data_IF_040465722074
#
_entry.id   IF_040465722074
#
_cell.length_a   1.000
_cell.length_b   1.000
_cell.length_c   1.000
_cell.angle_alpha   90.00
_cell.angle_beta   90.00
_cell.angle_gamma   90.00
#
_symmetry.space_group_name_H-M   'P 1'
#
loop_
_entity.id
_entity.type
_entity.pdbx_description
1 polymer ?
#
# COMPACT_ATOMS: atom_id res chain seq x y z
N UNK A 1 -19.61 -19.54 -13.18
CA UNK A 1 -20.60 -19.12 -12.30
C UNK A 1 -22.07 -18.61 -13.15
N UNK A 2 -23.21 -18.29 -12.21
CA UNK A 2 -24.22 -18.20 -12.84
C UNK A 2 -24.76 -17.12 -12.46
N UNK A 3 -24.73 -16.94 -11.03
CA UNK A 3 -25.36 -16.04 -9.96
C UNK A 3 -24.09 -15.46 -9.32
N UNK A 4 -24.43 -13.85 -8.96
CA UNK A 4 -22.85 -13.30 -8.48
C UNK A 4 -22.96 -13.35 -6.67
N UNK A 5 -23.40 -14.89 -5.93
CA UNK A 5 -22.71 -14.62 -4.71
C UNK A 5 -21.77 -16.13 -4.58
N UNK A 6 -20.66 -16.36 -4.46
CA UNK A 6 -19.93 -17.08 -4.22
C UNK A 6 -20.63 -18.70 -3.51
N UNK A 7 -21.27 -17.67 -2.45
CA UNK A 7 -21.60 -19.04 -1.04
C UNK A 7 -23.20 -19.16 -1.58
N UNK A 8 -23.61 -19.19 -2.87
CA UNK A 8 -24.71 -19.66 -3.10
C UNK A 8 -24.52 -20.08 -3.95
N UNK A 9 -25.14 -21.78 -3.64
CA UNK A 9 -25.43 -23.25 -4.92
C UNK A 9 -26.00 -23.15 -6.43
N UNK A 10 -26.49 -22.19 -6.21
CA UNK A 10 -27.39 -21.98 -7.76
C UNK A 10 -26.30 -20.82 -8.38
N UNK A 11 -25.53 -20.75 -7.97
CA UNK A 11 -24.64 -19.57 -8.15
C UNK A 11 -23.63 -20.43 -9.10
N UNK A 12 -23.47 -21.83 -9.03
CA UNK A 12 -22.58 -22.34 -9.55
C UNK A 12 -23.20 -23.35 -10.88
N UNK A 13 -22.61 -23.78 -11.59
CA UNK A 13 -22.94 -24.94 -12.54
C UNK A 13 -22.38 -26.44 -11.76
N UNK A 14 -23.60 -26.57 -11.71
CA UNK A 14 -23.76 -28.19 -11.44
C UNK A 14 -24.60 -28.08 -9.82
N UNK A 15 -25.22 -26.53 -9.20
CA UNK A 15 -25.73 -26.04 -8.20
C UNK A 15 -24.91 -26.76 -6.70
N UNK A 16 -23.67 -26.84 -6.88
CA UNK A 16 -23.02 -26.66 -5.81
C UNK A 16 -21.73 -26.26 -5.26
N UNK A 17 -21.38 -25.89 -4.09
CA UNK A 17 -20.13 -24.72 -3.52
C UNK A 17 -19.34 -25.24 -3.85
N UNK A 18 -18.14 -24.68 -4.95
CA UNK A 18 -16.52 -25.84 -4.75
C UNK A 18 -16.18 -25.58 -3.38
N UNK A 19 -15.35 -27.08 -3.35
CA UNK A 19 -14.70 -27.10 -1.82
C UNK A 19 -13.30 -27.55 -2.52
N UNK A 20 -12.26 -28.03 -1.33
CA UNK A 20 -11.01 -28.13 -1.34
C UNK A 20 -10.29 -29.21 -2.14
N UNK A 21 -10.74 -29.96 -2.81
CA UNK A 21 -10.59 -30.28 -4.29
C UNK A 21 -11.00 -29.48 -5.41
N UNK A 22 -11.65 -28.98 -5.05
CA UNK A 22 -12.25 -28.14 -6.34
C UNK A 22 -11.35 -26.53 -7.07
N UNK A 23 -11.66 -26.63 -8.21
CA UNK A 23 -11.20 -25.14 -9.22
C UNK A 23 -12.62 -24.99 -9.18
N UNK A 24 -12.84 -23.66 -8.51
CA UNK A 24 -13.37 -22.72 -8.98
C UNK A 24 -13.27 -21.67 -9.93
N UNK A 25 -14.19 -21.93 -10.79
CA UNK A 25 -13.68 -21.43 -12.65
C UNK A 25 -14.64 -20.21 -12.28
N UNK A 26 -14.38 -18.60 -12.53
CA UNK A 26 -15.42 -17.71 -12.53
C UNK A 26 -15.31 -17.21 -13.82
N UNK A 27 -16.27 -17.52 -14.66
CA UNK A 27 -16.68 -17.50 -16.45
C UNK A 27 -17.84 -16.90 -16.42
N UNK A 28 -17.91 -15.15 -16.26
CA UNK A 28 -19.58 -15.14 -16.27
C UNK A 28 -19.65 -13.40 -16.50
N UNK A 29 -19.33 -13.60 -18.01
CA UNK A 29 -19.57 -12.61 -19.33
C UNK A 29 -19.21 -11.13 -18.64
N UNK A 30 -17.99 -11.18 -17.93
CA UNK A 30 -17.88 -9.36 -17.45
C UNK A 30 -18.72 -9.52 -16.15
N UNK A 31 -19.72 -10.18 -15.76
CA UNK A 31 -20.14 -9.80 -14.35
C UNK A 31 -19.18 -10.29 -12.93
N UNK A 32 -20.00 -9.30 -11.38
CA UNK A 32 -19.22 -9.67 -10.59
C UNK A 32 -19.87 -10.48 -9.76
N UNK A 33 -18.98 -11.92 -9.30
CA UNK A 33 -18.88 -12.88 -8.01
C UNK A 33 -18.43 -12.00 -6.71
N UNK A 34 -19.30 -12.14 -5.87
CA UNK A 34 -19.26 -11.61 -4.72
C UNK A 34 -19.20 -12.73 -3.72
N UNK A 35 -18.23 -12.29 -2.48
CA UNK A 35 -17.79 -12.92 -1.30
C UNK A 35 -18.33 -12.56 -0.20
N UNK A 36 -19.36 -12.32 0.32
CA UNK A 36 -19.71 -11.38 1.20
C UNK A 36 -19.26 -12.36 3.00
N UNK A 37 -19.16 -14.11 3.06
CA UNK A 37 -18.39 -14.22 4.29
C UNK A 37 -17.60 -15.17 3.71
N UNK A 38 -16.95 -16.50 5.05
CA UNK A 38 -16.32 -17.00 4.66
C UNK A 38 -16.77 -18.41 3.67
N UNK A 39 -15.52 -18.37 2.45
CA UNK A 39 -15.66 -19.87 1.27
C UNK A 39 -15.31 -20.62 2.21
N UNK A 40 -15.44 -21.55 1.66
CA UNK A 40 -15.15 -23.23 1.85
C UNK A 40 -13.75 -22.68 0.98
N UNK A 41 -12.24 -23.77 1.68
CA UNK A 41 -11.39 -23.94 0.74
C UNK A 41 -11.23 -23.74 -0.38
N UNK A 42 -10.90 -23.81 -1.40
CA UNK A 42 -10.92 -24.44 -2.80
C UNK A 42 -9.34 -24.54 -3.65
N UNK A 43 -9.19 -25.24 -4.23
CA UNK A 43 -7.89 -25.80 -4.64
C UNK A 43 -7.29 -24.54 -5.14
N UNK A 44 -7.81 -24.53 -6.45
CA UNK A 44 -7.61 -23.46 -7.39
C UNK A 44 -8.50 -22.39 -7.85
N UNK A 45 -8.40 -21.27 -7.98
CA UNK A 45 -8.94 -20.47 -8.40
C UNK A 45 -9.18 -19.34 -9.67
N UNK A 46 -10.01 -19.06 -10.52
CA UNK A 46 -9.60 -19.14 -11.82
C UNK A 46 -10.83 -17.57 -12.35
N UNK A 47 -9.91 -16.14 -12.13
CA UNK A 47 -10.71 -15.54 -12.68
C UNK A 47 -10.88 -15.20 -13.93
N UNK A 48 -12.01 -15.19 -14.78
CA UNK A 48 -11.89 -14.50 -16.07
C UNK A 48 -10.67 -15.63 -16.95
N UNK A 49 -11.39 -16.95 -16.62
CA UNK A 49 -10.22 -18.02 -17.80
C UNK A 49 -10.97 -18.15 -19.19
N UNK A 50 -12.03 -17.85 -19.31
CA UNK A 50 -12.38 -18.24 -20.99
C UNK A 50 -13.47 -16.81 -21.01
N UNK A 51 -14.01 -16.11 -20.10
CA UNK A 51 -14.68 -14.83 -19.87
C UNK A 51 -14.30 -13.98 -19.59
N UNK A 52 -14.46 -12.59 -19.75
CA UNK A 52 -14.30 -12.10 -18.82
C UNK A 52 -14.94 -12.09 -17.26
N UNK A 53 -14.42 -11.40 -16.24
CA UNK A 53 -14.73 -12.15 -14.81
C UNK A 53 -14.28 -11.28 -14.00
N UNK A 54 -15.05 -10.68 -12.61
CA UNK A 54 -14.62 -9.85 -11.82
C UNK A 54 -14.80 -10.63 -10.21
N UNK A 55 -14.45 -10.74 -9.54
CA UNK A 55 -14.42 -10.93 -8.00
C UNK A 55 -14.08 -10.10 -7.06
N UNK A 56 -15.30 -9.80 -6.32
CA UNK A 56 -15.39 -8.82 -4.92
C UNK A 56 -15.28 -9.74 -4.07
N UNK A 57 -14.00 -9.68 -2.80
CA UNK A 57 -14.76 -10.16 -1.89
C UNK A 57 -14.35 -8.66 -0.75
N UNK A 58 -15.92 -8.90 -0.29
CA UNK A 58 -16.72 -8.33 0.13
C UNK A 58 -15.71 -8.14 2.32
N UNK A 59 -16.02 -7.06 2.68
CA UNK A 59 -16.36 -6.74 4.09
C UNK A 59 -16.27 -8.15 4.74
N UNK A 60 -15.91 -9.07 5.73
CA UNK A 60 -16.21 -10.02 6.66
C UNK A 60 -15.91 -11.06 5.26
N UNK A 61 -15.80 -10.75 4.30
CA UNK A 61 -15.24 -12.20 2.80
C UNK A 61 -13.70 -12.57 3.22
N UNK A 62 -13.70 -14.22 3.42
CA UNK A 62 -12.75 -15.01 3.34
C UNK A 62 -12.53 -15.56 2.92
N UNK A 63 -11.64 -16.01 1.61
CA UNK A 63 -11.55 -16.89 0.70
C UNK A 63 -10.11 -17.37 0.50
N UNK A 64 -10.09 -18.57 0.81
CA UNK A 64 -8.54 -19.75 0.92
C UNK A 64 -7.94 -20.61 -0.46
N UNK A 65 -7.42 -20.29 -1.02
CA UNK A 65 -6.67 -21.00 -1.83
C UNK A 65 -5.66 -21.43 -1.59
N UNK A 66 -5.93 -23.14 -1.41
CA UNK A 66 -5.17 -24.15 -1.43
C UNK A 66 -3.42 -24.01 -2.33
N UNK A 67 -4.08 -23.76 -3.38
CA UNK A 67 -2.80 -23.80 -4.36
C UNK A 67 -2.44 -22.53 -5.29
N UNK A 68 -3.16 -22.43 -6.19
CA UNK A 68 -3.17 -20.94 -6.99
C UNK A 68 -4.30 -20.23 -7.52
N UNK A 69 -3.96 -18.66 -7.15
CA UNK A 69 -5.32 -17.90 -7.75
C UNK A 69 -4.92 -17.50 -9.19
N UNK A 70 -5.24 -17.09 -9.66
CA UNK A 70 -5.58 -16.12 -11.10
C UNK A 70 -6.06 -15.24 -11.29
N UNK A 71 -5.73 -14.17 -11.58
CA UNK A 71 -6.40 -12.94 -11.59
C UNK A 71 -6.47 -12.37 -13.23
N UNK A 72 -7.37 -12.68 -14.15
CA UNK A 72 -6.58 -13.15 -15.49
C UNK A 72 -6.40 -14.50 -15.77
N UNK A 73 -6.62 -14.98 -16.40
CA UNK A 73 -6.56 -16.54 -17.23
C UNK A 73 -7.46 -16.51 -18.75
N UNK A 74 -5.79 -17.47 -19.43
CA UNK A 74 -6.28 -17.82 -20.41
C UNK A 74 -7.15 -16.88 -21.74
N UNK A 75 -6.11 -16.18 -22.29
CA UNK A 75 -7.18 -15.18 -22.82
C UNK A 75 -8.43 -13.88 -23.06
N UNK A 76 -8.52 -13.91 -22.02
CA UNK A 76 -9.79 -13.04 -21.05
C UNK A 76 -9.02 -12.29 -19.91
N UNK A 77 -10.09 -11.40 -19.38
CA UNK A 77 -9.56 -10.33 -18.63
C UNK A 77 -10.19 -10.56 -17.06
N UNK A 78 -9.50 -10.56 -16.29
CA UNK A 78 -10.19 -10.85 -14.89
C UNK A 78 -9.67 -10.06 -14.12
N UNK A 79 -10.67 -9.67 -12.88
CA UNK A 79 -10.47 -8.57 -11.82
C UNK A 79 -10.66 -9.15 -10.71
N UNK A 80 -9.92 -8.52 -9.46
CA UNK A 80 -10.54 -9.07 -8.23
C UNK A 80 -10.30 -7.72 -7.34
N UNK A 81 -11.32 -7.57 -6.44
CA UNK A 81 -11.38 -6.20 -5.56
C UNK A 81 -11.63 -7.17 -4.09
N UNK A 82 -10.29 -6.74 -3.16
CA UNK A 82 -10.37 -7.23 -1.94
C UNK A 82 -10.72 -5.75 -1.26
N UNK A 83 -11.85 -5.95 -0.27
CA UNK A 83 -12.32 -4.90 -0.28
C UNK A 83 -11.73 -4.54 1.71
N UNK A 84 -12.03 -3.44 2.10
CA UNK A 84 -11.70 -3.33 3.58
C UNK A 84 -12.36 -4.60 4.58
N UNK A 85 -11.82 -4.95 5.05
CA UNK A 85 -12.05 -6.19 6.12
C UNK A 85 -11.95 -7.26 5.42
N UNK A 86 -11.60 -7.60 4.07
CA UNK A 86 -11.81 -8.85 3.49
C UNK A 86 -10.42 -9.07 3.47
N UNK A 87 -10.11 -11.01 3.50
CA UNK A 87 -9.17 -11.36 3.39
C UNK A 87 -9.00 -12.67 2.43
N UNK A 88 -7.81 -12.46 1.67
CA UNK A 88 -7.57 -13.71 0.56
C UNK A 88 -6.25 -14.47 1.14
N UNK A 89 -6.29 -15.44 1.28
CA UNK A 89 -4.89 -16.68 1.23
C UNK A 89 -4.71 -17.06 0.26
N UNK A 90 -3.27 -17.38 -0.30
CA UNK A 90 -3.17 -18.14 -1.41
C UNK A 90 -1.60 -18.85 -0.84
N UNK A 91 -2.01 -20.13 -1.07
CA UNK A 91 -0.81 -20.94 -0.42
C UNK A 91 0.45 -20.81 -1.15
N UNK A 92 -0.06 -21.04 -2.45
CA UNK A 92 1.66 -21.43 -3.37
C UNK A 92 1.70 -19.83 -3.88
N UNK A 93 0.75 -19.78 -5.09
CA UNK A 93 1.08 -18.66 -6.30
C UNK A 93 -0.25 -17.88 -6.76
N UNK A 94 0.26 -16.55 -6.56
CA UNK A 94 -0.66 -15.72 -7.19
C UNK A 94 -0.15 -15.04 -8.11
N UNK A 95 -0.99 -15.32 -9.33
CA UNK A 95 -0.89 -15.06 -11.04
C UNK A 95 -1.54 -13.87 -10.48
N UNK A 96 -1.48 -12.46 -12.05
CA UNK A 96 -2.04 -11.36 -11.76
C UNK A 96 -1.42 -11.44 -13.64
N UNK A 97 -2.52 -11.11 -14.26
CA UNK A 97 -2.45 -10.88 -15.65
C UNK A 97 -1.65 -11.85 -16.48
N UNK A 98 -1.20 -13.33 -16.13
CA UNK A 98 -0.65 -14.01 -16.32
C UNK A 98 -0.85 -15.77 -16.18
N UNK A 99 -0.19 -16.77 -16.71
CA UNK A 99 -0.54 -18.16 -16.48
C UNK A 99 1.03 -18.98 -17.06
N UNK A 100 2.04 -18.12 -17.33
CA UNK A 100 2.96 -18.54 -17.31
C UNK A 100 2.85 -19.30 -19.29
N UNK A 101 1.51 -18.96 -19.89
CA UNK A 101 1.54 -19.33 -21.54
C UNK A 101 2.21 -17.48 -21.91
N UNK A 102 2.26 -18.10 -23.30
CA UNK A 102 2.43 -17.02 -24.40
C UNK A 102 1.46 -16.11 -24.53
N UNK A 103 0.23 -16.20 -23.97
CA UNK A 103 -1.66 -16.02 -24.44
C UNK A 103 -1.11 -14.17 -23.93
N UNK A 104 -1.68 -13.80 -24.35
CA UNK A 104 -2.19 -12.08 -23.88
C UNK A 104 -3.58 -12.36 -22.93
N UNK A 105 -3.06 -11.49 -21.82
CA UNK A 105 -3.99 -12.09 -20.82
C UNK A 105 -3.94 -10.87 -20.13
N UNK A 106 -4.90 -10.25 -19.70
CA UNK A 106 -5.47 -9.03 -18.38
C UNK A 106 -5.75 -9.21 -17.36
N UNK A 107 -5.30 -8.62 -16.15
CA UNK A 107 -5.39 -9.35 -14.81
C UNK A 107 -5.19 -7.90 -13.78
N UNK A 108 -6.18 -7.78 -13.49
CA UNK A 108 -6.01 -6.11 -12.64
C UNK A 108 -6.65 -6.66 -11.05
N UNK A 109 -5.56 -6.33 -9.99
CA UNK A 109 -5.82 -6.81 -8.38
C UNK A 109 -6.06 -5.66 -7.81
N UNK A 110 -6.73 -5.17 -7.05
CA UNK A 110 -6.62 -4.16 -6.49
C UNK A 110 -7.51 -4.52 -4.80
N UNK A 111 -6.38 -3.95 -3.46
CA UNK A 111 -6.66 -4.15 -2.13
C UNK A 111 -6.78 -2.91 -1.96
N UNK A 112 -7.78 -2.80 -1.30
CA UNK A 112 -8.32 -1.93 -0.31
C UNK A 112 -7.45 -1.50 0.48
N UNK A 113 -7.82 0.02 1.24
CA UNK A 113 -7.78 0.25 2.41
C UNK A 113 -8.06 -0.95 4.01
N UNK A 114 -7.56 -1.58 4.60
CA UNK A 114 -7.81 -2.34 5.52
C UNK A 114 -8.63 -3.82 5.04
N UNK A 115 -8.31 -4.18 3.57
CA UNK A 115 -7.93 -5.49 3.04
C UNK A 115 -6.70 -5.96 2.70
N UNK A 116 -6.54 -7.27 3.22
CA UNK A 116 -5.72 -8.10 3.11
C UNK A 116 -5.40 -9.37 2.46
N UNK A 117 -4.22 -9.70 1.65
CA UNK A 117 -3.98 -10.90 0.88
C UNK A 117 -2.63 -11.33 1.38
N UNK A 118 -2.82 -12.55 1.72
CA UNK A 118 -1.17 -13.29 1.94
C UNK A 118 -1.01 -14.26 0.99
N UNK A 119 0.17 -14.59 0.44
CA UNK A 119 0.66 -15.24 -0.48
C UNK A 119 1.81 -16.02 0.13
N UNK A 120 2.11 -17.68 0.08
CA UNK A 120 2.87 -18.22 0.83
C UNK A 120 3.99 -18.41 0.03
N UNK A 121 3.74 -18.31 -1.56
CA UNK A 121 4.67 -18.06 -1.79
C UNK A 121 5.33 -17.34 -3.33
N UNK A 122 4.88 -17.48 -4.22
CA UNK A 122 5.34 -16.27 -5.67
C UNK A 122 4.43 -15.67 -5.86
N UNK A 123 4.60 -14.69 -6.45
CA UNK A 123 4.13 -13.56 -7.12
C UNK A 123 4.49 -13.32 -8.41
N UNK A 124 3.76 -13.97 -9.44
CA UNK A 124 4.28 -13.89 -11.08
C UNK A 124 3.05 -13.11 -11.52
N UNK A 125 3.55 -11.97 -12.06
CA UNK A 125 2.14 -10.98 -12.30
C UNK A 125 2.68 -10.50 -13.92
N UNK A 126 2.09 -10.89 -14.80
CA UNK A 126 2.33 -10.74 -15.87
C UNK A 126 3.48 -11.60 -16.62
N UNK A 127 3.43 -12.39 -16.25
CA UNK A 127 4.19 -13.64 -16.97
C UNK A 127 3.80 -14.40 -18.01
N UNK A 128 4.03 -14.09 -18.85
CA UNK A 128 3.52 -14.43 -20.26
C UNK A 128 3.65 -13.07 -21.09
N UNK A 129 4.45 -13.51 -23.12
CA UNK A 129 4.68 -13.13 -23.64
C UNK A 129 3.85 -11.82 -24.04
N UNK A 130 2.14 -11.38 -23.74
CA UNK A 130 1.64 -10.26 -23.89
C UNK A 130 0.80 -10.16 -22.57
N UNK A 131 1.03 -10.99 -21.81
CA UNK A 131 0.33 -10.55 -20.04
C UNK A 131 0.29 -9.15 -19.98
N UNK A 132 -0.39 -8.35 -19.32
CA UNK A 132 -0.81 -7.50 -18.35
C UNK A 132 -1.29 -7.40 -17.43
N UNK A 133 -0.73 -7.00 -16.16
CA UNK A 133 -0.89 -7.19 -15.21
C UNK A 133 -1.11 -5.46 -14.36
N UNK A 134 -2.20 -5.18 -13.83
CA UNK A 134 -2.41 -4.05 -12.77
C UNK A 134 -2.62 -4.57 -11.77
N UNK A 135 -1.66 -4.23 -10.40
CA UNK A 135 -2.05 -4.09 -8.81
C UNK A 135 -1.86 -2.96 -8.12
N UNK A 136 -3.00 -2.94 -7.72
CA UNK A 136 -3.47 -1.68 -6.65
C UNK A 136 -3.32 -1.68 -5.28
N UNK A 137 -2.48 -1.40 -4.73
CA UNK A 137 -2.37 -2.11 -3.06
C UNK A 137 -2.73 -0.41 -1.92
N UNK A 138 -4.13 -0.42 -1.53
CA UNK A 138 -4.03 0.59 -0.68
C UNK A 138 -4.09 -0.08 0.78
N UNK A 139 -4.50 -1.48 0.90
CA UNK A 139 -4.52 -2.24 1.75
C UNK A 139 -3.15 -3.38 2.11
N UNK A 140 -3.08 -4.50 2.38
CA UNK A 140 -1.16 -5.24 3.08
C UNK A 140 -1.75 -6.18 2.02
N UNK A 141 -0.59 -6.47 1.33
CA UNK A 141 -0.09 -8.18 0.21
C UNK A 141 0.76 -8.26 0.63
N UNK A 142 0.95 -9.45 1.89
CA UNK A 142 1.86 -10.25 2.87
C UNK A 142 2.33 -11.25 1.41
N UNK A 143 3.84 -11.56 1.23
CA UNK A 143 4.27 -12.72 0.57
C UNK A 143 5.65 -13.28 1.46
N UNK A 144 4.79 -14.20 1.90
CA UNK A 144 5.88 -15.32 3.03
C UNK A 144 7.07 -16.22 2.76
N UNK A 145 7.03 -16.40 1.19
CA UNK A 145 7.78 -17.35 0.65
C UNK A 145 8.01 -16.58 -0.54
N UNK A 146 9.13 -17.92 -1.22
CA UNK A 146 9.18 -17.84 -2.56
C UNK A 146 9.74 -16.39 -3.38
N UNK A 147 9.53 -15.36 -4.49
CA UNK A 147 10.56 -14.39 -4.68
C UNK A 147 9.31 -13.75 -5.97
N UNK A 148 9.32 -12.77 -5.86
CA UNK A 148 8.01 -11.45 -6.81
C UNK A 148 9.18 -11.79 -8.22
N UNK A 149 8.45 -11.33 -9.42
CA UNK A 149 8.46 -11.57 -10.50
C UNK A 149 7.11 -10.85 -11.53
N UNK A 150 7.61 -9.47 -12.13
CA UNK A 150 7.11 -8.90 -12.61
C UNK A 150 7.73 -9.23 -14.33
N UNK A 151 6.87 -9.49 -15.60
CA UNK A 151 7.12 -9.40 -16.37
C UNK A 151 7.37 -10.55 -16.80
N UNK A 152 8.55 -11.66 -15.94
CA UNK A 152 8.92 -12.62 -16.04
C UNK A 152 8.31 -14.22 -15.61
N UNK A 153 8.79 -15.68 -16.41
CA UNK A 153 8.85 -16.49 -15.94
C UNK A 153 9.21 -17.05 -14.78
N UNK A 154 10.43 -16.85 -14.49
CA UNK A 154 11.27 -17.41 -13.49
C UNK A 154 12.20 -16.64 -12.69
N UNK A 155 11.87 -15.22 -12.67
CA UNK A 155 12.43 -14.32 -11.82
C UNK A 155 13.90 -14.12 -12.34
N UNK A 156 14.10 -14.54 -13.63
CA UNK A 156 15.62 -14.57 -14.78
C UNK A 156 15.02 -14.24 -16.16
N UNK A 157 14.53 -14.53 -16.98
CA UNK A 157 14.04 -14.40 -17.93
C UNK A 157 12.94 -13.46 -18.61
N UNK A 158 13.12 -13.01 -19.31
CA UNK A 158 12.05 -12.20 -19.69
C UNK A 158 10.57 -13.05 -20.30
N UNK A 159 9.25 -12.52 -19.98
CA UNK A 159 8.45 -13.00 -20.25
C UNK A 159 7.90 -12.49 -21.82
N UNK A 160 8.15 -10.89 -21.92
CA UNK A 160 7.23 -10.10 -22.93
C UNK A 160 6.58 -9.60 -22.24
N UNK A 161 5.46 -10.09 -21.23
CA UNK A 161 4.32 -9.24 -20.66
C UNK A 161 4.73 -8.42 -19.50
N UNK A 162 4.29 -7.05 -19.05
CA UNK A 162 3.90 -5.79 -18.30
C UNK A 162 3.80 -5.74 -17.25
N UNK A 163 4.34 -5.93 -16.17
CA UNK A 163 3.41 -5.72 -14.68
C UNK A 163 3.50 -4.38 -14.40
N UNK A 164 2.42 -3.39 -13.67
CA UNK A 164 2.18 -2.34 -13.11
C UNK A 164 2.06 -2.48 -11.72
N UNK A 165 2.60 -2.05 -10.55
CA UNK A 165 2.28 -2.47 -9.34
C UNK A 165 1.99 -1.00 -8.82
N UNK A 166 0.97 -0.22 -8.19
CA UNK A 166 0.85 0.73 -7.78
C UNK A 166 0.65 0.50 -5.88
N UNK A 167 2.00 1.38 -5.37
CA UNK A 167 1.56 0.95 -3.45
C UNK A 167 1.21 2.32 -3.43
N UNK A 168 0.14 2.23 -3.15
CA UNK A 168 -1.09 3.74 -3.03
C UNK A 168 -1.00 4.07 -1.14
N UNK A 169 -1.09 5.21 -0.89
CA UNK A 169 -1.13 6.05 -0.17
C UNK A 169 -1.23 4.80 1.18
N UNK A 170 -0.67 4.52 2.29
CA UNK A 170 -1.09 3.81 3.28
C UNK A 170 -0.79 2.24 2.55
N UNK A 171 -0.79 1.67 1.91
CA UNK A 171 -0.56 0.50 1.19
C UNK A 171 0.61 -0.36 1.27
N UNK A 172 0.78 -1.63 1.93
CA UNK A 172 2.18 -2.26 1.82
C UNK A 172 2.24 -3.65 1.29
N UNK A 173 3.22 -3.50 0.54
CA UNK A 173 3.64 -4.56 -0.20
C UNK A 173 5.02 -5.17 0.47
N UNK A 174 4.62 -6.38 1.51
CA UNK A 174 5.49 -7.02 1.99
C UNK A 174 6.54 -8.07 1.09
N UNK A 175 7.16 -8.30 0.64
CA UNK A 175 7.85 -9.21 -0.01
C UNK A 175 8.45 -10.33 1.02
N UNK A 176 8.48 -11.25 0.65
CA UNK A 176 9.76 -12.27 1.26
C UNK A 176 11.59 -12.23 0.78
N UNK A 177 11.14 -12.03 -0.93
CA UNK A 177 12.63 -11.56 -1.18
C UNK A 177 12.32 -11.07 -2.69
N UNK A 178 13.14 -10.64 -3.30
CA UNK A 178 13.50 -9.86 -4.87
C UNK A 178 14.85 -10.37 -4.99
N UNK A 179 15.01 -10.33 -6.35
CA UNK A 179 16.43 -11.04 -7.38
C UNK A 179 17.22 -10.29 -7.09
N UNK A 180 18.53 -10.69 -6.27
CA UNK A 180 19.75 -9.48 -6.60
C UNK A 180 20.45 -9.31 -7.71
N UNK A 181 20.58 -9.98 -8.61
CA UNK A 181 21.12 -10.51 -9.88
C UNK A 181 19.92 -9.44 -10.78
N UNK A 182 18.63 -8.86 -10.25
CA UNK A 182 17.79 -8.48 -11.59
C UNK A 182 17.21 -8.58 -12.00
N UNK A 183 16.63 -10.02 -12.47
CA UNK A 183 15.49 -10.59 -12.70
C UNK A 183 14.42 -10.76 -11.96
N UNK A 184 14.07 -9.94 -11.18
CA UNK A 184 12.63 -9.84 -10.72
C UNK A 184 11.78 -9.00 -11.24
N UNK A 185 12.12 -7.72 -11.90
CA UNK A 185 11.62 -6.88 -12.52
C UNK A 185 11.91 -6.97 -13.98
N UNK A 186 11.00 -7.25 -15.10
CA UNK A 186 11.72 -7.26 -16.28
C UNK A 186 11.61 -5.72 -17.01
N UNK A 187 11.81 -5.88 -18.22
CA UNK A 187 11.47 -4.29 -19.01
C UNK A 187 10.59 -4.05 -19.40
N UNK A 188 9.95 -3.11 -19.11
CA UNK A 188 8.65 -2.16 -19.46
C UNK A 188 8.26 -2.62 -18.08
N UNK A 189 7.75 -3.31 -16.84
CA UNK A 189 7.81 -3.46 -15.84
C UNK A 189 7.35 -2.26 -14.57
N UNK A 190 7.07 -1.88 -13.96
CA UNK A 190 7.53 -1.01 -12.69
C UNK A 190 6.73 -0.96 -11.12
N UNK A 191 7.01 -0.71 -9.94
CA UNK A 191 6.68 -0.22 -8.79
C UNK A 191 6.44 1.13 -8.72
N UNK A 192 5.38 1.44 -8.79
CA UNK A 192 5.42 2.67 -8.13
C UNK A 192 4.63 3.02 -6.80
N UNK A 193 5.83 4.08 -5.78
CA UNK A 193 4.91 4.21 -4.47
C UNK A 193 4.48 5.50 -4.65
N UNK A 194 3.15 5.62 -4.18
CA UNK A 194 2.67 6.85 -3.66
C UNK A 194 2.56 7.41 -2.08
N UNK A 195 2.57 8.47 -1.89
CA UNK A 195 2.26 9.07 -0.94
C UNK A 195 3.14 7.93 0.52
N UNK A 196 2.37 7.86 1.20
CA UNK A 196 3.00 6.76 2.05
C UNK A 196 2.99 5.17 2.39
N UNK A 197 2.87 5.07 0.96
CA UNK A 197 3.18 3.55 1.03
C UNK A 197 4.38 2.76 0.84
N UNK A 198 4.06 1.87 0.84
CA UNK A 198 5.52 0.67 1.02
C UNK A 198 5.70 -0.31 0.91
N UNK A 199 7.27 -0.94 0.31
CA UNK A 199 7.91 -1.98 -0.24
C UNK A 199 8.63 -1.81 1.41
N UNK A 200 8.54 -3.61 1.49
CA UNK A 200 9.30 -4.39 2.98
C UNK A 200 9.83 -5.14 2.69
N UNK A 201 11.18 -5.14 2.58
CA UNK A 201 11.85 -6.86 2.68
C UNK A 201 12.79 -7.33 3.45
N UNK A 202 12.57 -8.33 4.61
CA UNK A 202 13.03 -9.10 5.59
C UNK A 202 14.86 -9.07 5.06
N UNK A 203 15.84 -8.10 6.13
CA UNK A 203 17.25 -7.98 5.90
C UNK A 203 17.63 -7.10 4.83
N UNK A 204 19.08 -6.85 4.57
CA UNK A 204 19.55 -5.84 3.65
C UNK A 204 19.42 -6.10 2.20
N UNK A 205 18.83 -5.27 1.75
CA UNK A 205 18.40 -5.21 0.49
C UNK A 205 18.55 -3.81 -0.58
N UNK A 206 18.92 -3.19 0.48
CA UNK A 206 19.40 -1.10 -0.01
C UNK A 206 19.93 -1.19 -1.30
N UNK A 207 21.43 -1.56 -1.26
CA UNK A 207 21.80 -1.98 -2.84
C UNK A 207 21.18 -2.57 -3.98
N UNK A 208 20.29 -3.56 -3.35
CA UNK A 208 19.84 -4.37 -4.49
C UNK A 208 18.63 -3.51 -5.18
N UNK A 209 17.53 -2.94 -4.37
CA UNK A 209 16.69 -2.13 -4.79
C UNK A 209 17.49 -0.38 -5.20
N UNK A 210 18.40 -0.27 -4.88
CA UNK A 210 19.53 1.24 -5.68
C UNK A 210 19.70 0.60 -6.95
N UNK A 211 19.73 -0.70 -7.47
CA UNK A 211 20.40 -1.27 -8.80
C UNK A 211 18.19 -1.33 -9.50
N UNK A 212 17.92 -1.42 -8.95
CA UNK A 212 15.74 -1.41 -9.35
C UNK A 212 15.75 -0.57 -9.78
N UNK A 213 16.00 0.80 -9.28
CA UNK A 213 15.88 2.01 -8.85
C UNK A 213 16.21 2.73 -9.80
N UNK A 214 17.86 2.67 -9.87
CA UNK A 214 18.30 3.09 -10.98
C UNK A 214 18.52 2.49 -12.22
N UNK A 215 17.87 1.53 -12.51
CA UNK A 215 17.23 0.65 -13.79
C UNK A 215 15.57 1.46 -14.26
N UNK A 216 15.44 2.19 -13.37
CA UNK A 216 13.65 2.80 -13.77
C UNK A 216 12.88 1.31 -13.23
N UNK A 217 13.00 0.39 -12.56
CA UNK A 217 11.82 -0.14 -11.96
C UNK A 217 11.26 0.12 -10.86
N UNK A 218 11.38 1.15 -10.20
CA UNK A 218 10.99 1.66 -9.08
C UNK A 218 10.66 3.03 -9.28
N UNK A 219 9.21 3.78 -9.52
CA UNK A 219 8.95 5.46 -9.29
C UNK A 219 8.34 5.53 -8.10
N UNK A 220 8.45 6.63 -7.51
CA UNK A 220 7.83 7.43 -6.11
C UNK A 220 7.04 8.54 -6.65
N UNK A 221 5.88 8.83 -6.41
CA UNK A 221 4.64 9.44 -7.05
C UNK A 221 4.90 9.58 -8.76
N UNK A 222 5.08 8.76 -9.18
CA UNK A 222 5.10 8.57 -10.44
C UNK A 222 6.54 9.28 -11.06
N UNK A 223 7.41 9.53 -10.53
CA UNK A 223 8.89 9.80 -11.28
C UNK A 223 9.76 8.75 -10.69
N UNK A 224 10.15 8.04 -11.96
CA UNK A 224 11.47 7.00 -12.24
C UNK A 224 12.35 7.52 -10.97
N UNK A 225 12.85 6.46 -10.35
CA UNK A 225 14.09 6.50 -9.59
C UNK A 225 13.57 7.40 -8.14
N UNK A 226 12.90 7.56 -8.03
CA UNK A 226 12.65 8.87 -6.59
C UNK A 226 11.65 8.39 -5.75
N UNK A 227 13.00 7.50 -4.95
CA UNK A 227 12.53 6.50 -4.26
C UNK A 227 13.67 6.36 -2.90
N UNK A 228 13.76 5.71 -2.01
CA UNK A 228 14.62 5.72 -1.19
C UNK A 228 14.51 4.34 -0.36
N UNK A 229 16.03 3.86 -0.04
CA UNK A 229 15.38 2.09 0.55
C UNK A 229 16.67 2.81 1.96
N UNK A 230 15.97 1.85 2.96
CA UNK A 230 16.51 1.84 4.32
C UNK A 230 16.60 0.91 4.99
N UNK A 231 17.28 1.35 6.18
CA UNK A 231 17.05 -0.14 7.46
C UNK A 231 16.55 0.78 8.79
N UNK A 232 16.11 1.71 8.50
CA UNK A 232 15.77 2.42 9.96
C UNK A 232 14.50 2.78 10.01
N UNK A 233 14.10 2.94 8.85
CA UNK A 233 12.31 3.13 9.17
C UNK A 233 11.58 1.54 9.38
N UNK A 234 12.14 0.78 9.40
CA UNK A 234 11.68 -0.50 9.71
C UNK A 234 12.90 -1.51 10.34
N UNK A 235 13.04 -1.63 11.40
CA UNK A 235 14.47 -2.64 11.79
C UNK A 235 14.02 -4.14 11.67
N UNK A 236 15.35 -4.25 11.08
CA UNK A 236 15.08 -5.46 10.62
C UNK A 236 14.26 -5.94 8.84
N UNK A 237 14.12 -5.18 8.41
CA UNK A 237 13.72 -4.93 7.13
C UNK A 237 14.04 -3.83 6.34
N UNK A 238 14.60 -4.01 5.06
CA UNK A 238 14.81 -3.07 4.01
C UNK A 238 13.33 -2.09 3.36
N UNK A 239 13.35 -0.97 3.59
CA UNK A 239 11.73 -0.52 3.73
C UNK A 239 12.23 0.89 2.47
N UNK A 240 11.53 0.57 1.35
CA UNK A 240 11.34 1.32 0.37
C UNK A 240 10.09 1.93 0.35
N UNK A 241 10.29 3.77 0.47
CA UNK A 241 9.53 4.92 0.41
C UNK A 241 9.62 5.68 -0.67
N UNK A 242 9.02 6.36 -1.15
CA UNK A 242 9.01 7.72 -1.79
C UNK A 242 9.90 8.69 -1.02
N UNK A 243 10.81 9.47 -1.95
CA UNK A 243 11.99 10.19 -1.69
C UNK A 243 10.57 11.46 -1.76
N UNK A 244 10.13 12.40 -0.25
CA UNK A 244 9.59 13.29 -0.41
C UNK A 244 10.24 14.58 -0.30
N UNK A 245 9.96 15.47 -1.30
CA UNK A 245 10.73 16.38 -1.94
C UNK A 245 10.59 17.20 -0.34
N UNK A 246 11.89 18.34 -0.12
CA UNK A 246 11.96 18.80 0.66
C UNK A 246 10.53 19.91 0.85
N UNK A 247 9.86 20.59 1.62
CA UNK A 247 8.69 21.71 1.58
C UNK A 247 9.46 22.87 1.05
N UNK A 248 8.85 23.40 0.50
CA UNK A 248 9.00 24.67 -0.34
C UNK A 248 8.25 25.34 0.23
N UNK A 249 9.48 26.14 1.28
CA UNK A 249 9.22 27.00 2.65
C UNK A 249 9.52 28.89 2.31
N UNK A 250 7.86 28.71 2.79
CA UNK A 250 7.55 30.50 2.48
C UNK A 250 7.11 30.94 3.78
N UNK A 251 7.56 31.97 4.15
CA UNK A 251 6.83 32.73 5.53
C UNK A 251 5.39 32.55 5.36
N UNK A 252 4.99 32.27 6.26
CA UNK A 252 3.55 32.43 6.54
C UNK A 252 3.05 31.20 7.77
N UNK A 253 1.07 31.34 7.78
CA UNK A 253 0.54 30.74 9.18
C UNK A 253 0.13 29.42 8.19
N UNK A 254 0.35 28.03 8.50
CA UNK A 254 0.02 27.21 8.26
C UNK A 254 -1.14 26.43 9.26
N UNK A 255 -2.19 26.39 8.94
CA UNK A 255 -3.33 25.56 9.67
C UNK A 255 -3.44 24.23 9.44
N UNK A 256 -3.55 23.29 10.55
CA UNK A 256 -4.19 22.24 10.79
C UNK A 256 -5.92 21.90 10.50
N UNK A 257 -5.73 21.29 9.56
CA UNK A 257 -7.28 20.92 9.14
C UNK A 257 -8.20 19.89 9.63
N UNK A 258 -7.94 18.41 9.68
CA UNK A 258 -8.25 17.24 9.58
C UNK A 258 -7.17 16.80 11.24
N UNK A 259 -7.88 15.98 12.15
CA UNK A 259 -7.47 15.17 12.77
C UNK A 259 -6.28 13.99 11.84
N UNK A 260 -4.87 13.65 12.28
CA UNK A 260 -4.15 12.53 12.21
C UNK A 260 -2.53 12.99 12.20
N UNK A 261 -2.25 12.56 11.00
CA UNK A 261 -0.61 12.92 11.42
C UNK A 261 0.05 14.00 10.82
N UNK A 262 0.65 14.19 11.56
CA UNK A 262 1.75 15.41 11.25
C UNK A 262 2.26 16.15 9.72
N UNK A 263 2.89 14.31 9.56
CA UNK A 263 3.36 14.05 8.02
C UNK A 263 2.60 14.14 6.90
N UNK A 264 1.36 14.08 6.78
CA UNK A 264 0.52 13.57 6.27
C UNK A 264 -0.14 15.18 5.67
N UNK A 265 0.74 15.94 4.70
CA UNK A 265 0.56 16.96 3.67
C UNK A 265 -1.06 17.45 3.83
N UNK A 266 -2.04 16.49 3.50
CA UNK A 266 -3.31 16.51 3.05
C UNK A 266 -3.72 17.68 4.32
N UNK A 267 -3.60 17.20 5.51
CA UNK A 267 -3.83 17.37 7.11
C UNK A 267 -3.74 19.48 6.76
N UNK A 268 -2.93 19.71 6.28
CA UNK A 268 -2.27 21.12 6.34
C UNK A 268 -3.30 21.88 4.89
N UNK A 269 -3.59 23.33 5.43
CA UNK A 269 -4.29 24.15 4.44
C UNK A 269 -3.51 24.08 3.52
N UNK A 270 -2.13 24.08 3.12
CA UNK A 270 -1.43 24.46 1.84
C UNK A 270 -1.24 22.93 1.14
N UNK A 271 -1.47 22.23 1.66
CA UNK A 271 -1.61 20.86 0.95
C UNK A 271 0.22 20.90 1.15
N UNK A 272 1.06 21.17 2.46
CA UNK A 272 2.26 20.71 2.58
C UNK A 272 2.50 20.84 4.01
N UNK A 273 3.70 19.74 4.76
CA UNK A 273 3.73 19.97 5.82
C UNK A 273 4.55 21.25 6.36
N UNK A 274 4.31 22.13 7.52
CA UNK A 274 5.32 23.15 7.94
C UNK A 274 6.41 22.93 7.57
N UNK A 275 7.55 24.04 7.72
CA UNK A 275 8.78 23.90 7.30
C UNK A 275 9.36 24.72 8.30
N UNK A 276 11.05 25.31 8.07
CA UNK A 276 11.10 25.95 8.98
C UNK A 276 10.98 27.73 9.11
N UNK A 277 10.22 28.30 8.12
CA UNK A 277 10.16 29.71 7.68
C UNK A 277 8.46 29.73 8.40
N UNK A 278 7.74 28.71 8.68
CA UNK A 278 6.10 28.57 8.86
C UNK A 278 5.66 28.61 10.18
N UNK A 279 4.72 29.05 10.66
CA UNK A 279 3.74 29.01 11.92
C UNK A 279 2.70 28.25 11.85
N UNK A 280 3.06 26.95 12.14
CA UNK A 280 1.94 25.85 12.26
C UNK A 280 0.89 26.15 13.63
N UNK A 281 -0.40 26.02 12.85
CA UNK A 281 -1.25 26.83 13.97
C UNK A 281 -2.16 25.09 13.60
N UNK A 282 -2.45 24.66 15.10
CA UNK A 282 -3.39 23.51 15.80
C UNK A 282 -4.94 24.26 16.05
N UNK A 283 -5.62 24.65 15.10
CA UNK A 283 -6.60 25.23 15.46
C UNK A 283 -8.02 25.06 14.82
N UNK A 284 -8.21 23.96 14.73
CA UNK A 284 -9.27 23.22 14.09
C UNK A 284 -10.24 21.95 15.15
N UNK A 285 -11.43 22.58 15.46
CA UNK A 285 -12.79 21.60 15.93
C UNK A 285 -12.10 20.63 16.56
N UNK A 286 -11.13 21.01 17.88
CA UNK A 286 -10.85 19.69 19.25
C UNK A 286 -9.98 19.00 18.53
N UNK A 287 -9.49 18.88 17.14
CA UNK A 287 -8.66 18.07 16.55
C UNK A 287 -7.61 17.72 17.32
N UNK A 288 -7.20 16.60 16.83
CA UNK A 288 -5.97 15.78 17.57
C UNK A 288 -4.98 15.34 16.28
N UNK A 289 -3.60 16.03 17.02
CA UNK A 289 -2.54 15.89 15.60
C UNK A 289 -1.55 15.00 16.21
N UNK A 290 -1.41 13.59 15.66
CA UNK A 290 -0.27 13.16 16.00
C UNK A 290 0.87 13.09 15.36
N UNK A 291 1.91 13.28 16.03
CA UNK A 291 3.27 13.19 15.31
C UNK A 291 4.09 11.75 15.61
N UNK A 292 4.81 11.10 14.76
CA UNK A 292 4.99 9.31 14.70
C UNK A 292 6.29 9.50 13.97
N UNK A 293 6.84 10.51 13.53
CA UNK A 293 8.20 10.47 12.96
C UNK A 293 9.35 12.14 13.06
N UNK A 294 10.27 12.14 12.54
CA UNK A 294 10.90 13.26 12.38
C UNK A 294 9.62 14.37 11.55
N UNK A 295 9.42 15.39 12.18
CA UNK A 295 8.71 16.57 11.18
C UNK A 295 10.19 17.56 10.64
N UNK A 296 10.41 18.15 9.57
CA UNK A 296 11.01 18.94 9.38
C UNK A 296 11.21 20.34 11.07
N UNK A 297 11.92 21.16 10.81
CA UNK A 297 12.17 22.10 11.92
C UNK A 297 11.20 23.15 11.52
N UNK A 298 10.19 23.76 12.18
CA UNK A 298 9.26 24.82 12.44
C UNK A 298 9.42 25.97 12.80
N UNK A 299 9.17 26.97 11.98
CA UNK A 299 9.65 28.87 12.90
C UNK A 299 8.76 28.40 14.56
N UNK A 300 7.46 28.16 14.18
CA UNK A 300 6.71 28.35 15.04
C UNK A 300 5.31 27.49 15.44
N UNK A 301 5.41 26.88 16.71
CA UNK A 301 3.94 26.10 16.69
C UNK A 301 3.01 26.69 17.71
N UNK A 302 1.74 26.72 17.24
CA UNK A 302 0.48 27.59 18.38
C UNK A 302 -0.19 25.76 18.46
N UNK A 303 -0.53 25.93 19.89
CA UNK A 303 -1.02 24.66 19.70
C UNK A 303 -2.55 25.24 21.00
N UNK A 304 -4.11 24.76 20.69
CA UNK A 304 -5.06 25.58 21.10
C UNK A 304 -4.73 27.17 20.98
N UNK A 305 -4.73 27.81 19.48
CA UNK A 305 -4.77 29.09 19.35
C UNK A 305 -6.58 29.01 18.89
N UNK A 306 -6.86 29.81 19.66
CA UNK A 306 -8.70 30.27 19.17
C UNK A 306 -9.55 29.04 19.21
N UNK A 307 -9.18 28.07 19.10
CA UNK A 307 -10.50 26.91 19.78
C UNK A 307 -9.25 25.94 20.14
N UNK A 308 -9.22 24.82 21.17
CA UNK A 308 -8.95 23.59 21.76
C UNK A 308 -8.17 22.67 20.59
N UNK A 309 -7.05 22.36 20.71
CA UNK A 309 -6.41 21.51 20.43
C UNK A 309 -5.40 20.42 21.22
N UNK A 310 -5.07 19.58 20.27
CA UNK A 310 -4.00 18.39 21.20
C UNK A 310 -2.70 17.94 19.68
N UNK A 311 -1.80 17.73 20.14
CA UNK A 311 -0.82 17.45 19.74
C UNK A 311 0.15 16.67 20.29
N UNK A 312 0.16 14.93 19.69
CA UNK A 312 0.42 13.49 20.91
C UNK A 312 1.94 13.42 19.84
N UNK A 313 2.77 13.72 20.66
CA UNK A 313 4.44 13.01 19.49
C UNK A 313 4.66 11.63 20.13
N UNK A 314 4.34 10.81 19.15
CA UNK A 314 4.40 9.20 19.74
C UNK A 314 6.13 9.26 20.05
N UNK A 315 6.15 7.56 20.29
CA UNK A 315 7.59 7.22 20.22
C UNK A 315 8.34 7.28 18.74
N UNK A 316 9.42 7.70 18.33
CA UNK A 316 9.76 7.75 17.28
C UNK A 316 9.47 9.52 16.86
N UNK A 317 8.54 9.86 17.46
CA UNK A 317 8.24 11.81 16.80
C UNK A 317 9.32 12.01 17.27
N UNK A 318 10.24 12.91 16.26
CA UNK A 318 10.38 13.81 16.77
C UNK A 318 10.24 15.49 16.18
N UNK A 319 10.22 16.49 16.70
CA UNK A 319 9.78 18.04 16.90
C UNK A 319 10.78 19.73 17.08
N UNK A 320 11.21 19.87 16.45
CA UNK A 320 12.13 21.02 16.50
C UNK A 320 11.34 22.39 16.26
N UNK A 321 10.89 23.04 17.02
CA UNK A 321 10.64 24.53 17.12
C UNK A 321 11.86 25.57 17.01
N UNK A 322 11.56 26.48 15.59
CA UNK A 322 13.34 27.21 15.84
C UNK A 322 13.25 28.41 16.57
N UNK A 323 11.72 28.98 17.22
CA UNK A 323 11.64 29.86 17.85
C UNK A 323 10.74 29.95 19.15
N UNK A 324 9.04 29.47 18.78
CA UNK A 324 8.02 29.62 19.77
C UNK A 324 6.94 28.44 19.42
N UNK A 325 7.47 28.00 20.62
CA UNK A 325 6.48 26.91 20.93
C UNK A 325 5.08 27.63 22.13
N UNK A 326 4.09 27.34 21.58
CA UNK A 326 2.90 27.92 22.49
C UNK A 326 1.61 26.28 22.70
N UNK A 327 2.14 26.10 23.83
CA UNK A 327 1.24 25.56 24.43
C UNK A 327 -0.10 25.96 25.34
N UNK A 328 -1.66 25.98 24.36
CA UNK A 328 -2.25 27.29 24.76
C UNK A 328 -2.43 28.52 24.78
N UNK A 329 -3.11 29.06 23.45
CA UNK A 329 -3.00 30.07 23.36
C UNK A 329 -4.16 30.95 22.63
N UNK A 330 -4.45 32.30 22.75
CA UNK A 330 -5.55 32.98 22.59
C UNK A 330 -6.18 32.47 23.20
N UNK A 331 -6.88 32.67 24.69
CA UNK A 331 -7.76 31.97 25.79
C UNK A 331 -8.05 30.42 25.15
N UNK A 332 -7.53 29.68 24.59
CA UNK A 332 -8.15 28.13 24.48
C UNK A 332 -6.85 27.42 24.83
N UNK A 333 -7.55 25.79 25.17
CA UNK A 333 -6.90 25.28 25.70
C UNK A 333 -5.69 24.22 24.40
N UNK A 334 -4.69 24.31 24.98
CA UNK A 334 -3.96 23.13 24.17
C UNK A 334 -3.23 22.55 25.22
N UNK A 335 -3.00 21.24 24.53
CA UNK A 335 -2.68 19.87 25.05
C UNK A 335 -1.49 18.88 24.38
N UNK A 336 -0.37 19.41 24.71
CA UNK A 336 0.82 18.71 24.11
C UNK A 336 0.87 17.14 25.25
N UNK A 337 0.85 16.00 24.46
CA UNK A 337 1.38 14.98 25.06
C UNK A 337 2.95 14.36 24.30
N UNK A 338 3.72 14.01 25.28
CA UNK A 338 5.43 13.99 24.49
C UNK A 338 5.25 12.69 25.05
N UNK A 339 5.15 11.31 23.99
CA UNK A 339 5.66 9.92 24.35
C UNK A 339 6.92 9.66 24.67
N UNK A 340 7.08 8.48 25.72
CA UNK A 340 8.29 7.81 25.52
C UNK A 340 9.45 7.15 24.52
N UNK A 341 10.09 7.75 24.63
CA UNK A 341 10.96 8.02 22.84
C UNK A 341 11.21 8.88 22.09
N UNK A 342 9.67 10.15 22.22
CA UNK A 342 9.60 11.63 21.65
C UNK A 342 10.87 12.16 21.61
N UNK A 343 11.00 13.06 21.11
CA UNK A 343 11.89 14.49 20.90
C UNK A 343 11.04 15.56 20.41
N UNK A 344 10.89 16.50 21.81
CA UNK A 344 10.66 18.07 21.39
C UNK A 344 11.90 18.98 21.86
N UNK A 345 12.47 19.46 21.05
CA UNK A 345 13.42 20.66 20.97
C UNK A 345 12.74 22.09 20.38
N UNK A 346 12.94 22.94 21.66
CA UNK A 346 12.49 24.43 21.12
C UNK A 346 13.26 25.12 21.90
N UNK A 347 13.67 25.91 20.35
CA UNK A 347 15.59 26.25 20.18
C UNK A 347 15.43 27.69 20.96
N UNK A 348 13.99 28.65 21.38
CA UNK A 348 13.89 29.90 21.84
C UNK A 348 13.19 29.83 23.17
N UNK A 349 11.59 29.99 23.01
CA UNK A 349 11.11 29.90 23.83
C UNK A 349 9.77 29.26 23.61
N UNK A 350 9.87 28.35 25.18
CA UNK A 350 7.90 27.82 25.45
C UNK A 350 7.46 28.44 26.44
N UNK A 351 6.14 28.48 26.08
CA UNK A 351 4.71 29.10 26.45
C UNK A 351 3.57 28.44 26.77
N UNK A 352 3.41 27.93 27.95
CA UNK A 352 2.49 27.50 28.67
C UNK A 352 1.26 27.63 29.22
N UNK A 353 -0.02 28.14 29.01
CA UNK A 353 -0.80 29.15 29.25
C UNK A 353 -1.61 28.03 30.21
#
# INVERSE_FOLDING_TARGET
MSNGDWNTASGWVGGAIPGDMDRAILNWGGNTVTLAAQAPDVLDVRIGQDENSNLQVNAGGTLNVLNRLYVGHNNSTGTMTVASGAVVNVTDILWVGGNGSPQAVTGTLTIEAGGTVNVGNHLWWSAGAAGVATVNISGNLNQTGGILGLGTIDASNPSGGVATVNVNDGGVLALNNISGSGGSIQPGSIINIFGSGQVTIPGDFVSVIGTYAGNGYFAGDGVVGNVQADLTTNPGFTTVTVVQAAPVCMAGNVRYMNSGDWLTASNWQTGNVPCELETAILNWGNNTVTLNGAAPDVYQVRIGQDEDSTLEVNAGGSLTVVQRLYVGHNNSTGTMLVANGAVVNVTDILWVG
#
